data_IF_669919596426
#
_entry.id   IF_669919596426
#
_cell.length_a   1.000
_cell.length_b   1.000
_cell.length_c   1.000
_cell.angle_alpha   90.00
_cell.angle_beta   90.00
_cell.angle_gamma   90.00
#
_symmetry.space_group_name_H-M   'P 1'
#
loop_
_entity.id
_entity.type
_entity.pdbx_description
1 polymer ?
#
# COMPACT_ATOMS: atom_id res chain seq x y z
N UNK A 1 -20.51 3.67 16.58
CA UNK A 1 -19.30 3.56 16.26
C UNK A 1 -18.74 4.03 17.64
N UNK A 2 -18.90 5.13 18.64
CA UNK A 2 -18.41 5.81 19.87
C UNK A 2 -18.51 4.34 21.04
N UNK A 3 -19.77 3.91 20.84
CA UNK A 3 -19.83 2.25 21.74
C UNK A 3 -18.72 1.60 21.91
N UNK A 4 -18.66 1.51 20.07
CA UNK A 4 -17.39 0.41 19.96
C UNK A 4 -15.61 0.85 20.69
N UNK A 5 -15.66 2.58 20.02
CA UNK A 5 -14.53 2.67 20.48
C UNK A 5 -14.13 2.86 22.34
N UNK A 6 -15.26 3.15 22.54
CA UNK A 6 -15.47 3.07 24.06
C UNK A 6 -15.21 1.43 24.81
N UNK A 7 -15.64 0.18 24.37
CA UNK A 7 -15.67 -1.04 24.61
C UNK A 7 -14.42 -1.42 24.71
N UNK A 8 -13.42 -1.01 23.45
CA UNK A 8 -12.02 -1.47 23.10
C UNK A 8 -11.04 -0.33 23.98
N UNK A 9 -11.81 0.18 24.50
CA UNK A 9 -10.78 1.41 25.27
C UNK A 9 -10.21 2.61 23.88
N UNK A 10 -10.27 2.57 22.78
CA UNK A 10 -9.46 3.59 21.71
C UNK A 10 -9.55 4.98 22.14
N UNK A 11 -8.73 5.27 21.82
CA UNK A 11 -8.94 7.06 22.20
C UNK A 11 -9.15 7.41 20.80
N UNK A 12 -10.60 8.13 20.86
CA UNK A 12 -10.73 8.86 19.11
C UNK A 12 -10.50 10.34 18.69
N UNK A 13 -10.51 10.75 20.27
CA UNK A 13 -9.51 12.27 20.09
C UNK A 13 -8.41 12.15 20.77
N UNK A 14 -7.35 13.09 19.84
CA UNK A 14 -5.78 13.51 20.78
C UNK A 14 -6.46 14.82 21.70
N UNK A 15 -5.54 14.37 22.99
CA UNK A 15 -5.36 15.69 23.74
C UNK A 15 -4.90 17.06 23.23
N UNK A 16 -5.54 18.56 23.37
CA UNK A 16 -5.03 19.62 23.05
C UNK A 16 -3.70 20.01 22.86
N UNK A 17 -2.82 19.55 23.53
CA UNK A 17 -1.56 19.82 23.61
C UNK A 17 -0.87 18.93 22.61
N UNK A 18 -1.04 17.75 22.11
CA UNK A 18 -0.71 16.77 21.11
C UNK A 18 -1.32 17.71 19.48
N UNK A 19 -2.23 18.14 19.52
CA UNK A 19 -2.73 18.85 18.29
C UNK A 19 -2.13 20.00 18.39
N UNK A 20 -2.02 20.75 19.38
CA UNK A 20 -1.44 21.69 18.86
C UNK A 20 0.37 21.53 18.84
N UNK A 21 0.87 20.55 19.73
CA UNK A 21 2.25 20.18 18.96
C UNK A 21 2.73 19.82 17.74
N UNK A 22 1.39 19.25 17.01
CA UNK A 22 1.41 18.98 15.75
C UNK A 22 1.49 20.10 14.89
N UNK A 23 0.73 20.96 15.18
CA UNK A 23 0.20 22.24 14.43
C UNK A 23 1.41 22.97 14.73
N UNK A 24 2.21 22.83 15.80
CA UNK A 24 3.51 23.88 15.64
C UNK A 24 4.49 23.80 14.46
N UNK A 25 4.20 22.08 13.71
CA UNK A 25 5.52 22.00 12.67
C UNK A 25 4.97 22.62 11.85
N UNK A 26 6.46 23.24 11.13
CA UNK A 26 6.15 23.93 9.87
C UNK A 26 5.85 23.41 8.64
N UNK A 27 5.28 23.57 7.62
CA UNK A 27 4.33 22.93 6.38
C UNK A 27 5.76 23.54 5.30
N UNK A 28 6.76 24.39 5.74
CA UNK A 28 7.65 24.73 4.88
C UNK A 28 8.55 23.60 4.83
N UNK A 29 9.22 23.27 3.62
CA UNK A 29 10.58 22.82 3.74
C UNK A 29 11.65 23.92 3.03
N UNK A 30 12.92 24.10 3.86
CA UNK A 30 13.34 24.56 3.86
C UNK A 30 15.01 23.93 3.59
N UNK A 31 15.86 24.75 2.90
CA UNK A 31 17.74 24.57 2.44
C UNK A 31 18.01 23.93 3.20
N UNK A 32 18.07 23.95 4.78
CA UNK A 32 18.05 22.75 5.56
C UNK A 32 18.17 21.46 5.69
N UNK A 33 16.37 21.12 5.66
CA UNK A 33 15.97 20.23 5.54
C UNK A 33 15.75 19.24 4.26
N UNK A 34 16.71 19.55 3.50
CA UNK A 34 17.31 19.17 2.20
C UNK A 34 18.36 18.95 2.31
N UNK A 35 19.42 19.42 2.81
CA UNK A 35 20.82 18.94 3.06
C UNK A 35 20.77 17.24 3.39
N UNK A 36 21.83 16.74 2.18
CA UNK A 36 22.40 15.55 2.86
C UNK A 36 20.96 14.68 2.41
N UNK A 37 19.76 14.98 2.04
CA UNK A 37 18.64 14.39 1.10
C UNK A 37 19.14 14.40 -0.55
N UNK A 38 18.93 12.74 -1.09
CA UNK A 38 18.79 13.01 -2.38
C UNK A 38 17.79 13.41 -3.18
N UNK A 39 17.66 14.66 -3.87
CA UNK A 39 16.30 14.93 -4.75
C UNK A 39 16.02 14.10 -5.66
N UNK A 40 15.07 14.13 -5.73
CA UNK A 40 13.99 13.11 -6.78
C UNK A 40 13.03 13.61 -7.27
N UNK A 41 12.95 15.36 -7.50
CA UNK A 41 12.09 16.19 -7.16
C UNK A 41 11.15 16.31 -9.07
N UNK A 42 12.46 16.08 -9.81
CA UNK A 42 12.20 16.37 -11.38
C UNK A 42 12.11 14.40 -11.47
N UNK A 43 11.59 13.37 -11.05
CA UNK A 43 11.72 12.33 -11.51
C UNK A 43 10.32 12.19 -11.52
N UNK A 44 9.86 11.36 -12.31
CA UNK A 44 8.57 10.91 -12.68
C UNK A 44 8.05 10.14 -11.31
N UNK A 45 7.27 10.40 -10.59
CA UNK A 45 6.78 9.50 -8.90
C UNK A 45 5.32 9.93 -8.85
N UNK A 46 4.65 8.64 -8.48
CA UNK A 46 3.36 8.64 -7.91
C UNK A 46 3.09 7.66 -7.38
N UNK A 47 1.86 8.22 -6.79
CA UNK A 47 1.17 7.20 -5.55
C UNK A 47 0.19 6.35 -6.12
N UNK A 48 -0.45 4.42 -5.51
CA UNK A 48 -1.35 3.83 -5.45
C UNK A 48 -1.91 3.83 -4.45
N UNK A 49 -3.36 4.16 -4.32
CA UNK A 49 -3.89 4.22 -2.83
C UNK A 49 -5.44 3.54 -3.26
N UNK A 50 -5.85 3.24 -2.44
CA UNK A 50 -7.35 3.35 -1.92
C UNK A 50 -7.74 4.92 -2.36
N UNK A 51 -9.37 4.78 -3.46
CA UNK A 51 -9.81 5.74 -3.69
C UNK A 51 -10.37 6.47 -2.42
N UNK A 52 -10.90 6.38 -1.36
CA UNK A 52 -11.00 7.10 -0.09
C UNK A 52 -9.75 7.56 0.69
N UNK A 53 -8.69 6.88 0.34
CA UNK A 53 -7.18 7.47 0.99
C UNK A 53 -6.64 8.77 1.29
N UNK A 54 -6.33 9.16 2.36
CA UNK A 54 -5.81 10.77 2.50
C UNK A 54 -4.22 10.52 2.85
N UNK A 55 -4.55 9.54 3.19
CA UNK A 55 -2.83 9.04 4.05
C UNK A 55 -1.78 8.59 3.30
N UNK A 56 -0.89 8.94 2.02
CA UNK A 56 -0.96 8.62 1.24
C UNK A 56 0.78 8.16 1.60
N UNK A 57 1.43 7.31 2.16
CA UNK A 57 2.65 6.89 2.85
C UNK A 57 3.61 6.51 2.42
N UNK A 58 3.36 5.94 1.05
CA UNK A 58 4.83 5.30 0.07
C UNK A 58 4.29 5.57 -1.97
N UNK A 59 5.34 5.70 -2.34
CA UNK A 59 5.02 6.21 -3.68
C UNK A 59 6.15 5.35 -4.46
N UNK A 60 6.15 5.21 -5.69
CA UNK A 60 7.34 5.17 -6.58
C UNK A 60 7.39 5.86 -7.45
N UNK A 61 8.73 5.81 -7.84
CA UNK A 61 9.58 6.81 -9.23
C UNK A 61 9.86 5.95 -9.75
N UNK A 62 9.71 6.14 -11.50
CA UNK A 62 10.48 5.71 -12.11
C UNK A 62 11.42 6.58 -13.44
N UNK A 63 12.53 5.66 -13.89
CA UNK A 63 13.18 6.56 -14.99
C UNK A 63 13.97 5.32 -16.10
N UNK A 64 13.40 5.41 -17.25
CA UNK A 64 14.64 4.59 -18.07
C UNK A 64 15.97 5.10 -17.94
N UNK A 65 17.00 4.28 -17.90
CA UNK A 65 18.25 4.41 -18.09
C UNK A 65 18.69 4.22 -19.80
N UNK A 66 20.27 5.09 -19.80
CA UNK A 66 20.43 4.85 -20.90
C UNK A 66 21.31 3.34 -21.61
N UNK A 67 21.18 2.84 -20.28
CA UNK A 67 22.15 1.00 -20.38
C UNK A 67 20.86 0.42 -20.86
N UNK A 68 19.74 0.55 -20.92
CA UNK A 68 18.06 -0.02 -21.13
C UNK A 68 17.48 -1.15 -19.71
N UNK A 69 18.31 -0.40 -18.88
CA UNK A 69 17.46 -0.84 -17.21
C UNK A 69 16.81 0.60 -16.78
N UNK A 70 16.18 0.32 -15.67
CA UNK A 70 14.92 1.13 -15.27
C UNK A 70 15.91 1.35 -13.65
N UNK A 71 15.77 2.94 -13.50
CA UNK A 71 15.88 3.15 -12.34
C UNK A 71 14.27 3.40 -11.67
N UNK A 72 14.02 2.85 -10.54
CA UNK A 72 12.64 2.23 -9.37
C UNK A 72 13.12 2.60 -8.30
N UNK A 73 12.13 3.85 -7.85
CA UNK A 73 12.51 4.62 -6.15
C UNK A 73 11.44 4.09 -5.33
N UNK A 74 11.57 3.76 -4.40
CA UNK A 74 10.50 3.34 -3.22
C UNK A 74 10.75 4.09 -2.15
N UNK A 75 9.66 5.44 -2.10
CA UNK A 75 9.53 6.23 -1.59
C UNK A 75 8.61 5.95 -0.24
N UNK A 76 8.95 6.37 1.09
CA UNK A 76 7.78 5.97 2.41
C UNK A 76 8.38 7.76 2.86
N UNK A 77 7.45 8.13 3.38
CA UNK A 77 7.20 9.51 3.98
C UNK A 77 8.09 9.38 5.42
N UNK A 78 8.80 10.24 5.75
CA UNK A 78 9.91 10.14 6.53
C UNK A 78 9.16 11.04 7.99
N UNK A 79 8.40 10.27 8.28
CA UNK A 79 7.78 10.40 9.77
C UNK A 79 8.31 10.66 11.07
N UNK A 80 10.01 9.97 10.66
CA UNK A 80 10.75 9.98 11.96
C UNK A 80 11.86 11.73 11.99
N UNK A 81 11.48 12.03 10.34
CA UNK A 81 11.70 13.47 10.55
C UNK A 81 11.04 14.53 11.73
N UNK A 82 9.74 14.66 11.59
CA UNK A 82 9.19 15.19 12.13
C UNK A 82 8.57 14.99 13.51
N UNK A 83 8.54 13.66 13.17
CA UNK A 83 8.03 13.10 15.20
C UNK A 83 9.27 12.69 16.13
N UNK A 84 9.95 13.36 16.50
CA UNK A 84 11.18 13.08 17.19
C UNK A 84 10.97 12.20 18.84
N UNK A 85 11.90 11.06 18.76
CA UNK A 85 11.66 10.37 20.32
C UNK A 85 11.32 11.29 21.55
N UNK A 86 10.54 10.57 21.85
CA UNK A 86 10.50 11.48 23.46
C UNK A 86 9.71 12.53 23.55
N UNK A 87 9.20 13.43 22.15
CA UNK A 87 8.37 14.38 21.96
C UNK A 87 6.82 14.06 22.60
N UNK A 88 5.94 14.98 22.76
CA UNK A 88 4.52 14.61 22.70
C UNK A 88 3.56 13.71 21.82
N UNK A 89 3.92 13.70 20.49
CA UNK A 89 3.60 13.40 19.72
C UNK A 89 3.83 11.74 19.40
N UNK A 90 5.00 12.26 19.78
CA UNK A 90 5.43 10.53 20.03
C UNK A 90 5.11 9.40 20.76
N UNK A 91 4.83 10.25 22.48
CA UNK A 91 4.32 8.97 23.30
C UNK A 91 3.01 9.31 22.89
N UNK A 92 1.87 9.91 22.54
CA UNK A 92 0.79 9.44 21.94
C UNK A 92 0.80 8.82 21.48
N UNK A 93 1.53 8.49 20.19
CA UNK A 93 1.60 7.80 18.97
C UNK A 93 2.08 5.90 19.33
N UNK A 94 2.71 6.24 20.61
CA UNK A 94 3.66 4.83 21.29
C UNK A 94 1.70 4.43 22.15
N UNK A 95 1.65 5.13 22.83
CA UNK A 95 0.63 4.77 23.52
C UNK A 95 -0.84 4.26 22.53
N UNK A 96 -1.12 4.65 21.24
CA UNK A 96 -2.09 4.51 20.34
C UNK A 96 -1.64 2.80 19.46
N UNK A 97 -0.54 3.04 19.02
CA UNK A 97 0.35 1.53 18.66
C UNK A 97 -0.02 1.54 17.49
N UNK A 98 -1.24 2.19 16.57
CA UNK A 98 -1.56 1.64 15.49
C UNK A 98 -2.58 2.90 15.18
N UNK A 99 -2.99 3.56 13.95
CA UNK A 99 -4.75 3.72 13.29
C UNK A 99 -5.40 2.39 12.66
N UNK A 100 -6.57 3.19 13.77
CA UNK A 100 -7.85 1.91 13.46
C UNK A 100 -8.65 2.32 12.87
N UNK A 101 -8.78 1.73 11.53
CA UNK A 101 -9.79 1.84 10.60
C UNK A 101 -11.50 1.31 10.56
N UNK A 102 -12.47 2.04 10.98
CA UNK A 102 -13.35 1.74 11.19
C UNK A 102 -14.38 1.89 9.88
N UNK A 103 -15.99 1.64 9.99
CA UNK A 103 -16.53 1.83 8.39
C UNK A 103 -16.52 3.34 8.00
N UNK A 104 -16.64 3.65 8.80
CA UNK A 104 -17.23 5.33 8.80
C UNK A 104 -16.29 6.37 9.07
N UNK A 105 -15.10 6.15 9.98
CA UNK A 105 -14.12 6.81 9.61
C UNK A 105 -12.79 6.01 10.86
N UNK A 106 -11.27 6.87 10.23
CA UNK A 106 -10.29 6.31 10.78
C UNK A 106 -9.83 6.94 12.63
N UNK A 107 -9.40 6.60 13.42
CA UNK A 107 -9.12 6.93 14.60
C UNK A 107 -7.47 6.71 13.96
N UNK A 108 -6.74 8.16 13.81
CA UNK A 108 -5.23 8.05 13.34
C UNK A 108 -4.37 7.69 14.26
N UNK A 109 -3.09 7.17 14.31
CA UNK A 109 -2.32 7.05 15.31
C UNK A 109 -1.32 8.12 15.63
N UNK A 110 -1.10 9.11 14.25
CA UNK A 110 -1.13 10.32 14.20
C UNK A 110 -2.00 11.23 13.89
N UNK A 111 -1.63 13.00 14.43
CA UNK A 111 -2.71 13.87 14.17
C UNK A 111 -2.72 14.08 12.55
N UNK A 112 -3.79 14.72 12.23
CA UNK A 112 -4.26 14.93 11.19
C UNK A 112 -3.39 15.39 9.59
N UNK A 113 -2.69 16.58 11.12
CA UNK A 113 -1.58 17.77 10.18
C UNK A 113 -0.32 16.94 10.21
N UNK A 114 -0.39 16.00 10.74
CA UNK A 114 0.68 14.89 9.96
C UNK A 114 0.48 13.90 9.24
N UNK A 115 -0.70 12.88 9.57
CA UNK A 115 -0.93 12.26 8.57
C UNK A 115 -1.45 11.94 7.59
N UNK A 116 -2.10 12.98 7.35
CA UNK A 116 -2.86 13.53 5.89
C UNK A 116 -2.72 14.71 5.22
N UNK A 117 -1.62 15.51 5.84
CA UNK A 117 -0.68 16.69 5.54
C UNK A 117 0.95 16.67 5.03
N UNK A 118 1.64 16.50 6.17
CA UNK A 118 3.05 16.42 6.10
C UNK A 118 3.97 14.96 5.80
N UNK A 119 3.08 14.35 6.29
CA UNK A 119 3.74 12.86 5.62
C UNK A 119 3.10 12.45 4.75
N UNK A 120 1.54 12.89 4.11
CA UNK A 120 1.21 11.85 2.88
C UNK A 120 1.74 12.91 1.78
N UNK A 121 2.12 12.09 1.10
CA UNK A 121 2.95 11.85 -0.20
C UNK A 121 1.93 12.36 -1.69
N UNK A 122 0.93 13.37 -1.13
CA UNK A 122 0.56 14.24 -1.74
C UNK A 122 0.76 14.86 -3.69
N UNK A 123 0.21 14.55 -4.29
CA UNK A 123 0.54 14.86 -5.94
C UNK A 123 0.97 16.53 -5.82
N UNK A 124 2.10 16.87 -6.46
CA UNK A 124 2.03 18.59 -6.66
C UNK A 124 2.76 18.89 -5.57
N UNK A 125 3.10 18.35 -4.72
CA UNK A 125 3.86 18.82 -3.18
C UNK A 125 4.97 18.21 -3.10
N UNK A 126 6.02 19.04 -2.34
CA UNK A 126 7.47 18.29 -2.38
C UNK A 126 7.26 17.64 -0.69
N UNK A 127 7.64 16.41 -0.28
CA UNK A 127 8.14 15.44 0.75
C UNK A 127 9.07 15.00 0.85
N UNK A 128 9.36 15.09 2.08
CA UNK A 128 10.69 14.81 3.02
C UNK A 128 10.24 13.03 3.04
N UNK A 129 10.93 12.35 2.43
CA UNK A 129 10.84 10.71 2.31
C UNK A 129 12.19 9.88 2.69
N UNK A 130 12.05 8.56 2.97
CA UNK A 130 12.79 7.62 2.78
C UNK A 130 12.86 6.74 2.32
N UNK A 131 13.93 6.41 1.41
CA UNK A 131 14.01 5.44 0.15
C UNK A 131 14.91 4.52 -0.27
N UNK A 132 14.13 3.33 -0.99
CA UNK A 132 14.77 2.38 -1.25
C UNK A 132 15.37 2.53 -3.29
N UNK A 133 16.15 2.81 -3.52
CA UNK A 133 16.04 3.08 -4.77
C UNK A 133 17.18 2.22 -5.75
N UNK A 134 16.53 1.38 -6.14
CA UNK A 134 16.80 0.41 -7.16
C UNK A 134 16.99 0.52 -8.75
N UNK A 135 18.31 0.01 -9.40
CA UNK A 135 18.75 -0.10 -10.36
C UNK A 135 18.33 -1.54 -10.97
N UNK A 136 17.00 -1.73 -12.09
CA UNK A 136 16.64 -2.79 -12.20
C UNK A 136 16.33 -3.44 -13.86
N UNK A 137 16.58 -4.41 -13.97
CA UNK A 137 16.94 -5.08 -15.23
C UNK A 137 15.51 -5.08 -15.71
N UNK A 138 15.19 -5.34 -17.22
CA UNK A 138 13.58 -5.89 -17.43
C UNK A 138 13.00 -6.89 -17.54
N UNK A 139 13.91 -7.87 -16.91
CA UNK A 139 13.93 -9.12 -16.48
C UNK A 139 13.96 -9.23 -14.72
N UNK A 140 13.69 -8.27 -13.97
CA UNK A 140 13.50 -7.82 -12.63
C UNK A 140 14.93 -8.77 -12.02
N UNK A 141 15.61 -8.15 -12.59
CA UNK A 141 17.63 -8.18 -11.49
C UNK A 141 18.04 -7.03 -10.99
N UNK A 142 17.53 -7.46 -9.84
CA UNK A 142 18.94 -5.98 -8.91
C UNK A 142 20.01 -5.93 -9.22
N UNK A 143 20.53 -4.41 -10.21
CA UNK A 143 21.74 -4.46 -10.48
C UNK A 143 22.69 -3.49 -9.00
N UNK A 144 21.81 -2.62 -8.97
CA UNK A 144 22.60 -1.98 -7.91
C UNK A 144 21.44 -1.64 -6.86
N UNK A 145 21.72 -0.91 -5.39
CA UNK A 145 20.20 -0.83 -4.43
C UNK A 145 20.93 0.37 -3.81
N UNK A 146 20.37 2.18 -3.59
CA UNK A 146 20.69 2.77 -2.72
C UNK A 146 19.58 2.71 -1.73
N UNK A 147 19.87 3.12 -0.46
CA UNK A 147 19.40 3.22 1.01
C UNK A 147 19.22 4.83 1.51
N UNK A 148 18.12 5.90 1.98
CA UNK A 148 18.61 7.09 2.34
C UNK A 148 17.42 7.94 2.52
N UNK A 149 17.85 9.31 2.82
CA UNK A 149 16.65 10.12 2.85
C UNK A 149 16.62 11.18 1.45
N UNK A 150 15.34 11.10 0.89
CA UNK A 150 15.05 12.05 -0.30
C UNK A 150 14.34 13.15 -0.05
N UNK A 151 14.41 13.64 -1.09
CA UNK A 151 13.19 14.86 -1.29
C UNK A 151 12.43 14.40 -2.88
N UNK A 152 11.38 14.65 -2.70
CA UNK A 152 10.55 14.03 -3.96
C UNK A 152 9.17 15.06 -4.20
N UNK A 153 8.98 15.18 -5.52
CA UNK A 153 7.48 16.05 -5.42
C UNK A 153 6.56 14.40 -6.36
N UNK A 154 5.70 14.50 -5.57
CA UNK A 154 4.95 13.18 -6.36
C UNK A 154 3.65 14.03 -7.60
N UNK A 155 3.91 13.20 -8.93
CA UNK A 155 3.28 13.73 -10.21
C UNK A 155 1.95 13.61 -10.11
N UNK A 156 1.50 12.45 -9.56
CA UNK A 156 0.28 11.91 -9.69
C UNK A 156 -0.40 10.99 -8.54
N UNK A 157 -1.64 11.36 -8.26
CA UNK A 157 -2.11 9.98 -7.59
C UNK A 157 -2.98 9.00 -8.20
N UNK A 158 -2.89 7.96 -7.83
CA UNK A 158 -4.02 6.87 -8.76
C UNK A 158 -4.69 6.31 -7.55
N UNK A 159 -5.93 6.07 -7.88
CA UNK A 159 -6.70 4.91 -7.07
C UNK A 159 -6.52 3.19 -7.67
N UNK A 160 -6.38 2.42 -7.12
CA UNK A 160 -6.07 1.24 -7.26
C UNK A 160 -6.80 0.84 -8.78
N UNK A 161 -8.39 1.26 -9.01
CA UNK A 161 -9.21 1.10 -9.95
C UNK A 161 -8.19 1.30 -11.35
N UNK A 162 -7.62 2.89 -11.29
CA UNK A 162 -7.52 3.21 -12.31
C UNK A 162 -6.35 2.74 -12.64
N UNK A 163 -5.21 2.52 -11.49
CA UNK A 163 -4.29 1.51 -11.97
C UNK A 163 -4.22 0.31 -12.81
N UNK A 164 -5.21 -0.63 -12.58
CA UNK A 164 -5.95 -1.43 -13.15
C UNK A 164 -6.37 -1.45 -13.69
N UNK A 165 -7.36 -0.27 -14.82
CA UNK A 165 -7.41 -0.19 -15.86
C UNK A 165 -6.71 0.08 -16.38
N UNK A 166 -5.03 0.52 -16.62
CA UNK A 166 -4.30 0.81 -17.07
C UNK A 166 -3.46 -0.19 -17.17
N UNK A 167 -3.42 -1.60 -16.54
CA UNK A 167 -2.49 -2.67 -16.75
C UNK A 167 -3.89 -3.58 -17.40
N UNK A 168 -5.06 -3.87 -17.52
CA UNK A 168 -6.01 -4.48 -17.87
C UNK A 168 -6.12 -4.18 -19.66
N UNK A 169 -5.78 -2.85 -20.21
CA UNK A 169 -5.72 -2.15 -21.49
C UNK A 169 -4.48 -2.56 -22.13
N UNK A 170 -3.55 -2.77 -21.05
CA UNK A 170 -2.53 -3.00 -21.65
C UNK A 170 -1.68 -1.65 -22.62
N UNK A 171 -1.11 -2.30 -23.99
CA UNK A 171 -0.68 -1.27 -24.18
C UNK A 171 -1.36 -0.20 -25.16
N UNK A 172 -2.73 -0.73 -25.48
CA UNK A 172 -3.66 0.02 -26.00
C UNK A 172 -3.81 1.48 -24.81
N UNK A 173 -3.90 0.98 -23.74
CA UNK A 173 -4.11 2.45 -22.86
C UNK A 173 -3.45 3.66 -22.30
N UNK A 174 -2.12 3.34 -23.80
CA UNK A 174 -1.25 4.38 -24.15
C UNK A 174 -1.80 5.44 -24.69
N UNK A 175 -2.46 5.43 -25.65
CA UNK A 175 -2.92 6.19 -26.62
C UNK A 175 -4.92 6.47 -26.06
N UNK A 176 -5.23 5.58 -25.48
CA UNK A 176 -7.12 6.08 -24.75
C UNK A 176 -6.47 7.31 -23.63
N UNK A 177 -7.48 8.06 -23.88
CA UNK A 177 -7.72 9.38 -23.08
C UNK A 177 -9.16 8.94 -22.18
N UNK A 178 -8.49 8.68 -21.01
CA UNK A 178 -9.23 8.17 -19.85
C UNK A 178 -10.31 9.03 -19.35
N UNK A 179 -10.81 10.38 -20.19
CA UNK A 179 -12.03 11.23 -19.98
C UNK A 179 -12.79 10.96 -21.08
N UNK A 180 -12.42 10.33 -22.02
CA UNK A 180 -13.58 10.12 -22.80
C UNK A 180 -14.58 8.41 -22.47
N UNK A 181 -13.81 7.97 -21.54
CA UNK A 181 -14.08 6.42 -21.59
C UNK A 181 -15.58 6.31 -20.57
N UNK A 182 -15.88 7.38 -20.23
CA UNK A 182 -17.48 7.39 -19.50
C UNK A 182 -18.43 6.35 -20.47
N UNK A 183 -18.41 5.19 -21.70
CA UNK A 183 -19.31 4.59 -22.13
C UNK A 183 -18.84 2.96 -21.43
N UNK A 184 -17.90 3.33 -21.50
CA UNK A 184 -17.02 1.76 -20.43
C UNK A 184 -17.63 1.62 -19.13
N UNK A 185 -16.97 2.81 -18.43
CA UNK A 185 -16.53 2.49 -17.22
C UNK A 185 -17.58 2.77 -16.41
N UNK A 186 -18.93 3.38 -16.64
CA UNK A 186 -20.46 3.54 -15.75
C UNK A 186 -21.10 2.25 -16.27
N UNK A 187 -20.78 1.45 -16.73
CA UNK A 187 -21.56 0.48 -17.07
C UNK A 187 -21.90 -0.95 -16.01
N UNK A 188 -21.11 -0.52 -15.02
CA UNK A 188 -21.40 -1.64 -13.82
C UNK A 188 -22.22 -0.63 -12.53
N UNK A 189 -22.35 0.56 -12.43
CA UNK A 189 -23.30 1.64 -11.51
C UNK A 189 -24.59 2.25 -12.65
N UNK A 190 -25.62 1.56 -12.78
CA UNK A 190 -26.67 2.35 -13.60
C UNK A 190 -27.46 2.62 -11.79
N UNK A 191 -27.32 3.84 -11.71
CA UNK A 191 -28.42 4.19 -10.23
C UNK A 191 -29.56 4.94 -11.53
N UNK A 192 -30.97 4.71 -10.97
CA UNK A 192 -31.70 5.50 -11.51
C UNK A 192 -31.98 6.82 -11.41
N UNK A 193 -31.83 7.49 -12.17
CA UNK A 193 -31.77 9.27 -12.18
C UNK A 193 -33.08 9.53 -11.36
N UNK A 194 -33.02 9.59 -10.31
CA UNK A 194 -34.07 10.71 -10.22
C UNK A 194 -33.89 12.10 -10.28
N UNK A 195 -35.06 12.69 -11.88
CA UNK A 195 -35.16 14.10 -12.47
C UNK A 195 -35.27 15.37 -10.96
N UNK A 196 -34.06 15.67 -10.90
CA UNK A 196 -33.91 16.74 -10.30
C UNK A 196 -34.75 17.93 -10.84
N UNK A 197 -35.44 18.74 -9.46
CA UNK A 197 -36.28 20.11 -9.72
C UNK A 197 -35.31 21.13 -10.12
N UNK A 198 -35.97 22.19 -10.69
CA UNK A 198 -34.60 23.34 -11.08
C UNK A 198 -33.96 23.92 -9.71
N UNK A 199 -35.24 23.63 -8.42
CA UNK A 199 -34.49 24.25 -7.29
C UNK A 199 -33.23 23.36 -6.50
N UNK A 200 -33.36 21.52 -6.87
CA UNK A 200 -32.41 21.10 -7.02
C UNK A 200 -30.71 21.24 -7.21
N UNK A 201 -30.72 21.70 -8.44
CA UNK A 201 -29.57 21.89 -9.28
C UNK A 201 -29.17 23.16 -8.78
N UNK A 202 -30.03 24.32 -8.65
CA UNK A 202 -29.26 25.52 -7.87
C UNK A 202 -28.29 25.41 -6.15
N UNK A 203 -29.25 24.72 -5.82
CA UNK A 203 -28.76 24.03 -4.41
C UNK A 203 -27.31 23.23 -4.47
N UNK A 204 -26.98 22.39 -5.52
CA UNK A 204 -26.37 21.80 -6.04
C UNK A 204 -25.13 22.35 -6.48
N UNK A 205 -25.06 23.42 -6.91
CA UNK A 205 -24.18 24.46 -7.52
C UNK A 205 -23.34 25.10 -6.43
N UNK A 206 -24.55 26.20 -5.67
CA UNK A 206 -23.95 26.17 -4.36
C UNK A 206 -22.80 25.58 -3.22
N UNK A 207 -23.16 24.70 -3.12
CA UNK A 207 -22.49 23.27 -2.40
C UNK A 207 -21.61 22.66 -3.28
N UNK A 208 -21.49 22.84 -4.44
CA UNK A 208 -20.02 22.22 -5.27
C UNK A 208 -19.00 23.72 -4.72
N UNK A 209 -19.71 24.82 -5.02
CA UNK A 209 -18.95 26.14 -4.90
C UNK A 209 -18.08 25.82 -3.39
N UNK A 210 -18.69 25.60 -2.61
CA UNK A 210 -17.93 25.77 -0.79
C UNK A 210 -17.14 24.07 -0.80
N UNK A 211 -17.57 22.54 -2.08
CA UNK A 211 -16.61 21.71 -2.05
C UNK A 211 -15.58 21.90 -2.82
N UNK A 212 -15.64 23.04 -3.34
CA UNK A 212 -14.26 23.43 -4.20
C UNK A 212 -12.89 23.75 -3.04
N UNK A 213 -12.80 24.30 -2.65
CA UNK A 213 -12.09 24.28 -1.47
C UNK A 213 -11.55 23.52 -0.12
N UNK A 214 -12.51 22.62 0.07
CA UNK A 214 -12.52 21.06 0.85
C UNK A 214 -11.78 19.88 0.15
N UNK A 215 -12.52 20.03 -1.51
CA UNK A 215 -11.84 19.07 -2.09
C UNK A 215 -10.67 18.87 -3.05
N UNK A 216 -9.67 20.61 -2.80
CA UNK A 216 -8.56 20.77 -3.36
C UNK A 216 -7.45 20.14 -2.73
N UNK A 217 -7.88 19.27 -2.06
CA UNK A 217 -6.68 18.85 -0.82
C UNK A 217 -6.89 17.14 -1.17
N UNK A 218 -8.04 16.62 -1.64
CA UNK A 218 -7.55 15.09 -2.12
C UNK A 218 -7.99 14.62 -3.73
N UNK A 219 -6.50 15.43 -4.52
CA UNK A 219 -6.72 15.39 -5.79
C UNK A 219 -7.08 14.18 -6.40
N UNK A 220 -8.06 13.84 -6.73
CA UNK A 220 -8.94 13.06 -7.72
C UNK A 220 -9.17 14.08 -8.69
N UNK A 221 -8.32 14.03 -9.37
CA UNK A 221 -8.72 14.77 -11.01
C UNK A 221 -9.47 13.62 -11.81
N UNK A 222 -10.81 13.93 -11.46
CA UNK A 222 -11.77 13.90 -12.38
C UNK A 222 -11.71 14.66 -13.81
N UNK A 223 -11.53 13.98 -14.67
CA UNK A 223 -11.55 14.46 -16.12
C UNK A 223 -9.80 14.77 -16.47
N UNK A 224 -9.09 14.56 -16.37
CA UNK A 224 -7.51 14.73 -16.26
C UNK A 224 -6.91 14.13 -17.15
N UNK A 225 -6.62 13.93 -18.47
CA UNK A 225 -5.52 13.13 -19.08
C UNK A 225 -4.56 12.90 -18.72
N UNK A 226 -4.10 11.16 -18.28
CA UNK A 226 -3.10 10.52 -17.74
C UNK A 226 -2.12 10.63 -18.84
N UNK A 227 -1.03 11.11 -18.18
CA UNK A 227 -0.07 11.45 -19.39
C UNK A 227 0.57 9.94 -19.31
N UNK A 228 1.03 9.67 -21.26
CA UNK A 228 1.51 8.63 -21.82
C UNK A 228 2.83 7.89 -20.70
N UNK A 229 3.64 8.97 -20.40
CA UNK A 229 4.71 8.29 -19.18
C UNK A 229 4.38 7.86 -18.39
N UNK A 230 3.34 8.07 -17.54
CA UNK A 230 2.63 7.55 -16.32
C UNK A 230 2.20 5.69 -16.59
N UNK A 231 1.32 6.09 -17.65
CA UNK A 231 0.98 5.13 -18.24
C UNK A 231 1.71 3.70 -18.40
N UNK A 232 3.22 4.56 -19.07
CA UNK A 232 3.92 3.31 -19.34
C UNK A 232 5.28 3.18 -18.50
N UNK A 233 5.17 4.09 -17.47
CA UNK A 233 5.69 3.69 -15.96
C UNK A 233 4.88 2.31 -15.45
N UNK A 234 3.72 2.55 -15.21
CA UNK A 234 2.52 1.48 -14.67
C UNK A 234 3.11 0.28 -15.11
N UNK A 235 2.45 0.00 -16.36
CA UNK A 235 2.85 -0.97 -17.55
C UNK A 235 3.92 -1.57 -17.25
N UNK A 236 5.41 -1.28 -17.48
CA UNK A 236 6.83 -1.63 -17.12
C UNK A 236 6.71 -2.13 -15.43
N UNK A 237 6.79 -1.04 -14.53
CA UNK A 237 6.66 -1.68 -13.28
C UNK A 237 5.75 -3.02 -12.65
N UNK A 238 4.55 -2.97 -13.45
CA UNK A 238 3.57 -4.12 -13.17
C UNK A 238 4.18 -5.68 -13.82
N UNK A 239 4.71 -5.61 -14.94
CA UNK A 239 5.61 -6.45 -15.51
C UNK A 239 6.74 -7.13 -15.11
N UNK A 240 7.55 -6.01 -14.35
CA UNK A 240 8.40 -6.36 -12.97
C UNK A 240 8.02 -6.66 -11.99
N UNK A 241 6.87 -6.49 -11.47
CA UNK A 241 6.21 -6.58 -10.42
C UNK A 241 5.92 -7.94 -10.56
N UNK A 242 5.30 -8.61 -11.19
CA UNK A 242 4.91 -9.56 -12.17
C UNK A 242 5.82 -11.33 -12.08
N UNK A 243 7.34 -10.45 -12.49
CA UNK A 243 8.52 -11.31 -12.48
C UNK A 243 8.72 -11.80 -10.93
N UNK A 244 8.91 -10.43 -10.13
CA UNK A 244 9.15 -10.74 -8.71
C UNK A 244 7.87 -11.28 -7.68
N UNK A 245 6.43 -11.63 -8.42
CA UNK A 245 5.82 -12.16 -7.53
C UNK A 245 5.97 -13.54 -8.08
N UNK A 246 5.98 -14.42 -9.47
CA UNK A 246 6.28 -15.18 -9.98
C UNK A 246 7.83 -16.15 -9.10
N UNK A 247 8.93 -15.34 -8.79
CA UNK A 247 10.38 -15.69 -8.66
C UNK A 247 9.79 -16.39 -6.53
N UNK A 248 8.30 -14.96 -5.79
CA UNK A 248 8.48 -14.90 -4.61
C UNK A 248 7.66 -16.90 -4.25
N UNK A 249 7.00 -16.64 -5.06
CA UNK A 249 5.98 -18.15 -5.15
C UNK A 249 6.76 -19.19 -5.25
N UNK A 250 7.88 -19.01 -6.23
CA UNK A 250 8.67 -20.29 -6.57
C UNK A 250 9.66 -20.48 -5.39
N UNK A 251 10.25 -19.13 -4.52
CA UNK A 251 10.66 -19.21 -3.71
C UNK A 251 10.12 -19.84 -2.30
N UNK A 252 8.62 -20.23 -2.59
CA UNK A 252 8.45 -20.97 -0.99
C UNK A 252 7.16 -19.55 -0.44
N UNK A 253 6.86 -18.78 -1.07
CA UNK A 253 5.57 -18.03 -0.05
C UNK A 253 4.37 -18.91 -0.01
N UNK A 254 3.22 -18.27 0.44
CA UNK A 254 2.13 -18.97 0.55
C UNK A 254 1.36 -18.05 0.50
N UNK A 255 0.36 -18.06 -0.40
CA UNK A 255 -0.84 -17.61 -0.66
C UNK A 255 -2.16 -17.87 0.08
N UNK A 256 -2.36 -16.74 0.83
CA UNK A 256 -3.55 -16.69 1.54
C UNK A 256 -4.47 -15.48 1.20
N UNK A 257 -5.53 -16.19 0.30
CA UNK A 257 -6.67 -15.34 -0.22
C UNK A 257 -7.83 -14.83 1.14
N UNK A 258 -7.27 -13.76 2.00
CA UNK A 258 -8.25 -13.41 3.11
C UNK A 258 -9.52 -12.50 1.98
N UNK A 259 -10.43 -13.02 2.26
CA UNK A 259 -11.71 -11.78 1.53
C UNK A 259 -12.05 -10.88 2.94
N UNK A 260 -11.39 -9.71 2.71
CA UNK A 260 -11.41 -8.37 3.05
C UNK A 260 -13.27 -8.04 2.49
N UNK A 261 -14.08 -8.05 4.06
CA UNK A 261 -15.33 -7.43 3.61
C UNK A 261 -15.43 -5.86 4.05
N UNK A 262 -15.23 -4.79 3.09
CA UNK A 262 -15.50 -3.75 2.53
C UNK A 262 -17.39 -3.56 2.84
N UNK A 263 -17.75 -2.76 3.71
CA UNK A 263 -18.78 -1.79 3.84
C UNK A 263 -19.23 -0.55 3.28
N UNK A 264 -20.08 -0.35 2.20
CA UNK A 264 -20.28 0.95 1.86
C UNK A 264 -21.38 1.43 2.74
N UNK A 265 -20.89 2.67 3.00
CA UNK A 265 -22.12 3.38 3.84
C UNK A 265 -22.45 4.67 2.98
N UNK A 266 -24.01 5.37 3.32
CA UNK A 266 -24.43 6.60 2.26
C UNK A 266 -23.98 8.02 3.42
N UNK A 267 -24.05 9.06 2.89
CA UNK A 267 -23.51 10.17 3.55
C UNK A 267 -24.61 10.15 5.18
N UNK A 268 -24.83 9.70 5.51
CA UNK A 268 -25.54 9.78 6.71
C UNK A 268 -24.88 8.38 7.23
N UNK A 269 -23.63 7.79 7.11
CA UNK A 269 -22.70 6.99 7.65
C UNK A 269 -23.72 5.54 7.81
N UNK A 270 -24.68 5.24 6.92
CA UNK A 270 -25.36 4.37 7.23
C UNK A 270 -25.47 3.36 6.58
N UNK A 271 -25.03 1.83 6.55
CA UNK A 271 -24.53 0.89 5.89
C UNK A 271 -25.29 0.25 4.79
N UNK A 272 -24.75 0.54 3.38
CA UNK A 272 -25.78 0.45 1.93
C UNK A 272 -25.41 -0.90 1.80
N UNK A 273 -24.35 -1.50 1.65
CA UNK A 273 -23.28 -2.47 0.67
C UNK A 273 -22.47 -3.08 2.06
N UNK A 274 -22.66 -4.59 1.52
CA UNK A 274 -21.40 -5.74 2.07
C UNK A 274 -20.87 -5.88 0.71
N UNK A 275 -19.51 -5.77 0.50
CA UNK A 275 -18.97 -6.51 -0.39
C UNK A 275 -17.40 -6.86 -0.29
N UNK A 276 -16.99 -7.82 -1.33
CA UNK A 276 -15.62 -8.25 -1.02
C UNK A 276 -14.54 -7.54 -1.80
N UNK A 277 -13.64 -7.20 -1.08
CA UNK A 277 -12.53 -6.39 -1.94
C UNK A 277 -11.71 -7.47 -2.60
N UNK A 278 -11.46 -7.47 -3.72
CA UNK A 278 -10.49 -8.32 -4.76
C UNK A 278 -8.97 -7.80 -4.78
N UNK A 279 -8.22 -7.89 -4.33
CA UNK A 279 -6.73 -7.71 -4.25
C UNK A 279 -6.37 -8.12 -6.18
N UNK A 280 -5.76 -7.09 -6.73
CA UNK A 280 -5.88 -7.30 -8.14
C UNK A 280 -4.13 -7.29 -8.59
N UNK A 281 -3.72 -6.76 -9.92
CA UNK A 281 -2.73 -6.63 -10.51
C UNK A 281 -1.86 -5.17 -10.00
N UNK A 282 -2.86 -4.48 -9.44
CA UNK A 282 -2.58 -2.95 -9.11
C UNK A 282 -2.14 -2.82 -8.04
N UNK A 283 -2.82 -3.34 -7.12
CA UNK A 283 -2.31 -4.28 -5.76
C UNK A 283 -1.41 -5.09 -5.32
N UNK A 284 -1.32 -6.00 -6.25
CA UNK A 284 0.49 -6.81 -6.51
C UNK A 284 1.09 -6.00 -7.05
N UNK A 285 0.98 -5.26 -7.75
CA UNK A 285 2.27 -3.82 -8.23
C UNK A 285 2.90 -3.34 -6.97
N UNK A 286 2.21 -2.60 -5.94
CA UNK A 286 2.78 -2.19 -4.64
C UNK A 286 3.20 -3.03 -3.78
N UNK A 287 2.26 -4.58 -3.52
CA UNK A 287 2.94 -4.91 -3.01
C UNK A 287 4.77 -5.55 -3.14
N UNK A 288 4.59 -6.06 -4.67
CA UNK A 288 5.77 -6.54 -4.73
C UNK A 288 7.11 -5.58 -4.72
N UNK A 289 6.57 -3.69 -5.08
CA UNK A 289 7.72 -2.86 -4.59
C UNK A 289 8.01 -2.99 -2.60
N UNK A 290 7.02 -2.86 -2.12
CA UNK A 290 6.84 -2.85 -0.80
C UNK A 290 7.83 -4.16 -0.05
N UNK A 291 7.97 -5.18 -0.58
CA UNK A 291 8.01 -6.42 -0.30
C UNK A 291 9.70 -6.42 -0.79
N UNK A 292 9.97 -5.89 -1.90
CA UNK A 292 11.63 -5.73 -2.63
C UNK A 292 12.20 -4.85 -1.61
N UNK A 293 11.63 -3.24 -1.07
CA UNK A 293 12.45 -2.33 0.01
C UNK A 293 12.69 -2.71 0.88
N UNK A 294 11.41 -3.75 1.58
CA UNK A 294 11.32 -4.06 2.86
C UNK A 294 12.80 -5.05 3.06
N UNK A 295 13.09 -6.39 2.53
CA UNK A 295 13.19 -7.36 2.52
C UNK A 295 15.13 -6.89 2.04
N UNK A 296 15.24 -5.72 1.22
CA UNK A 296 16.60 -5.47 0.48
C UNK A 296 17.01 -4.65 1.78
N UNK A 297 16.49 -3.44 2.69
CA UNK A 297 16.57 -2.72 4.01
C UNK A 297 17.38 -3.82 4.84
N UNK A 298 16.44 -5.16 5.36
CA UNK A 298 16.72 -5.95 5.60
C UNK A 298 18.05 -6.48 5.79
N UNK A 299 18.10 -7.03 4.83
CA UNK A 299 19.81 -7.04 4.41
C UNK A 299 20.48 -6.69 4.21
N UNK A 300 20.88 -5.42 3.23
CA UNK A 300 21.30 -4.28 3.51
C UNK A 300 21.85 -3.99 5.14
N UNK A 301 21.11 -4.14 6.32
CA UNK A 301 21.45 -3.32 7.66
C UNK A 301 22.33 -5.06 7.75
N UNK A 302 21.71 -6.59 7.69
CA UNK A 302 22.48 -7.83 8.19
C UNK A 302 23.73 -7.94 7.72
N UNK A 303 24.28 -7.79 6.69
CA UNK A 303 25.09 -7.87 5.98
C UNK A 303 26.16 -6.96 6.54
N UNK A 304 26.39 -5.67 7.16
CA UNK A 304 26.60 -4.46 6.84
C UNK A 304 26.80 -3.25 5.80
N UNK A 305 25.63 -3.66 4.94
CA UNK A 305 25.97 -2.88 3.55
C UNK A 305 26.89 -3.12 2.53
N UNK A 306 26.79 -4.41 1.83
CA UNK A 306 27.57 -4.68 0.76
C UNK A 306 27.10 -4.09 -0.17
N UNK A 307 28.04 -2.61 -0.53
CA UNK A 307 27.90 -1.87 -1.38
C UNK A 307 29.19 -2.58 -2.54
N UNK A 308 28.94 -2.97 -3.92
CA UNK A 308 30.08 -3.23 -4.81
C UNK A 308 31.00 -4.07 -4.19
N UNK A 309 30.59 -4.74 -3.51
CA UNK A 309 31.21 -6.92 -3.44
C UNK A 309 32.33 -6.04 -2.38
N UNK A 310 32.16 -5.05 -1.69
CA UNK A 310 33.34 -4.75 -0.75
C UNK A 310 32.28 -5.12 1.32
N UNK A 311 32.35 -5.88 1.62
CA UNK A 311 31.75 -5.95 3.13
C UNK A 311 31.81 -4.80 4.18
N UNK A 312 31.19 -3.94 4.30
CA UNK A 312 31.24 -3.28 5.59
C UNK A 312 31.96 -4.16 7.14
N UNK A 313 32.19 -3.70 7.86
CA UNK A 313 32.76 -4.73 8.73
C UNK A 313 32.04 -4.92 9.90
N UNK A 314 31.16 -4.67 10.10
CA UNK A 314 29.80 -4.88 10.95
C UNK A 314 28.33 -4.87 10.60
N UNK A 315 27.41 -5.76 10.89
CA UNK A 315 25.96 -6.05 11.33
C UNK A 315 25.77 -4.78 11.79
N UNK A 316 24.96 -3.66 12.06
CA UNK A 316 23.95 -2.83 12.91
C UNK A 316 23.11 -3.34 13.66
N UNK A 317 22.49 -3.48 14.61
CA UNK A 317 21.07 -3.67 15.31
C UNK A 317 19.90 -3.48 14.48
N UNK A 318 19.50 -3.93 14.48
CA UNK A 318 18.02 -3.51 13.42
C UNK A 318 16.85 -4.38 14.11
N UNK A 319 15.08 -4.00 13.80
CA UNK A 319 14.43 -4.49 14.45
C UNK A 319 14.19 -5.55 13.30
N UNK A 320 14.18 -6.74 13.28
CA UNK A 320 13.71 -7.38 12.13
C UNK A 320 11.99 -8.20 12.61
N UNK A 321 11.14 -8.50 11.44
CA UNK A 321 10.13 -8.94 11.52
C UNK A 321 10.47 -10.04 11.23
N UNK A 322 10.04 -11.35 11.92
CA UNK A 322 10.68 -12.92 11.46
C UNK A 322 9.10 -13.86 11.82
N UNK A 323 8.92 -14.70 10.99
CA UNK A 323 7.99 -16.11 11.27
C UNK A 323 9.13 -17.23 11.22
N UNK A 324 8.85 -18.18 12.70
CA UNK A 324 9.48 -19.39 12.74
C UNK A 324 8.82 -20.09 11.48
N UNK A 325 9.75 -21.35 12.00
CA UNK A 325 9.11 -22.61 11.21
C UNK A 325 7.74 -22.83 11.31
N UNK A 326 6.83 -23.48 10.80
CA UNK A 326 5.03 -23.65 10.82
C UNK A 326 5.47 -24.96 12.06
N UNK A 327 4.09 -24.91 13.37
CA UNK A 327 3.97 -25.68 13.85
C UNK A 327 3.73 -27.16 13.52
N UNK A 328 4.01 -27.98 13.54
CA UNK A 328 4.21 -29.44 12.69
C UNK A 328 3.22 -30.42 13.32
N UNK A 329 2.99 -30.28 14.23
CA UNK A 329 1.22 -30.84 15.10
C UNK A 329 0.01 -30.33 14.27
N UNK A 330 0.32 -29.00 14.14
CA UNK A 330 -1.34 -28.22 13.50
C UNK A 330 -1.09 -28.41 12.32
N UNK A 331 0.09 -28.61 11.37
CA UNK A 331 0.31 -29.04 10.03
C UNK A 331 -0.44 -31.10 10.15
N UNK A 332 0.27 -31.54 10.68
CA UNK A 332 0.02 -32.80 10.91
C UNK A 332 -1.88 -32.69 11.06
N UNK A 333 -2.76 -31.84 11.95
CA UNK A 333 -3.74 -31.49 12.21
C UNK A 333 -4.89 -31.29 10.53
N UNK A 334 -3.85 -30.55 10.01
CA UNK A 334 -4.78 -29.90 8.81
C UNK A 334 -4.82 -31.09 7.80
N UNK A 335 -3.81 -31.73 7.73
CA UNK A 335 -3.57 -33.34 7.02
C UNK A 335 -4.55 -33.88 7.15
N UNK A 336 -4.99 -34.20 8.54
CA UNK A 336 -6.02 -35.24 8.93
C UNK A 336 -7.13 -34.75 8.00
N UNK A 337 -7.50 -33.54 8.46
CA UNK A 337 -8.79 -32.58 8.37
C UNK A 337 -8.89 -32.33 6.83
N UNK A 338 -8.15 -32.25 5.79
CA UNK A 338 -8.10 -31.97 4.43
C UNK A 338 -8.78 -33.85 3.87
N UNK A 339 -7.75 -34.53 4.42
CA UNK A 339 -7.74 -35.66 4.54
C UNK A 339 -9.13 -36.25 4.22
N UNK A 340 -9.94 -35.65 5.20
CA UNK A 340 -11.63 -36.34 5.14
C UNK A 340 -12.06 -35.92 4.32
N UNK A 341 -11.96 -34.74 3.07
CA UNK A 341 -12.66 -34.22 2.11
C UNK A 341 -12.10 -34.97 0.73
N UNK A 342 -10.76 -35.89 1.09
CA UNK A 342 -10.36 -37.04 0.02
C UNK A 342 -9.14 -35.59 -0.56
N UNK A 343 -8.75 -34.88 -0.02
CA UNK A 343 -7.20 -34.23 -0.41
C UNK A 343 -5.89 -34.80 0.01
N UNK A 344 -4.75 -35.01 -0.48
CA UNK A 344 -3.61 -35.41 0.03
C UNK A 344 -2.82 -34.51 -0.11
N UNK A 345 -2.31 -34.35 0.97
CA UNK A 345 -1.32 -33.50 1.52
C UNK A 345 0.10 -33.55 1.95
N UNK A 346 1.25 -33.55 1.45
CA UNK A 346 2.74 -33.82 2.25
C UNK A 346 2.81 -32.85 3.49
N UNK A 347 3.59 -33.42 4.45
CA UNK A 347 3.93 -32.54 5.15
C UNK A 347 5.52 -32.87 5.30
N UNK A 348 6.39 -32.27 5.42
CA UNK A 348 7.57 -31.99 4.53
C UNK A 348 7.98 -31.15 6.10
N UNK A 349 9.05 -31.77 6.87
CA UNK A 349 9.61 -30.76 7.50
C UNK A 349 10.91 -29.33 7.01
N UNK A 350 11.02 -29.41 5.72
CA UNK A 350 11.86 -28.69 4.54
C UNK A 350 10.42 -27.43 4.48
N UNK A 351 10.93 -26.24 4.63
CA UNK A 351 9.79 -25.26 4.78
C UNK A 351 9.07 -24.55 3.26
N UNK A 352 10.51 -25.16 2.43
CA UNK A 352 9.89 -24.80 0.80
C UNK A 352 9.07 -25.87 0.53
N UNK A 353 9.36 -26.98 0.61
CA UNK A 353 8.12 -28.32 0.14
C UNK A 353 7.18 -27.73 0.63
N UNK A 354 6.51 -28.08 2.24
CA UNK A 354 5.85 -27.65 2.58
C UNK A 354 4.80 -26.62 1.92
N UNK A 355 5.46 -25.09 1.82
CA UNK A 355 4.82 -24.04 1.79
C UNK A 355 3.87 -24.44 -0.18
N UNK A 356 5.37 -25.69 -0.62
CA UNK A 356 4.31 -25.69 -1.55
C UNK A 356 3.26 -26.72 -1.77
N UNK A 357 3.50 -27.69 -1.25
CA UNK A 357 2.00 -28.57 -0.25
C UNK A 357 0.75 -27.67 -0.26
N UNK A 358 1.13 -26.65 0.76
CA UNK A 358 0.27 -25.43 1.10
C UNK A 358 -0.44 -25.34 0.11
N UNK A 359 0.17 -24.50 -0.70
CA UNK A 359 -0.48 -23.86 -1.85
C UNK A 359 -1.16 -24.53 -2.98
N UNK A 360 -0.66 -26.13 -3.22
CA UNK A 360 -1.36 -27.04 -3.23
C UNK A 360 -2.61 -27.61 -2.99
N UNK A 361 -2.65 -27.61 -2.08
CA UNK A 361 -4.08 -27.73 -1.61
C UNK A 361 -4.88 -26.77 -1.45
N UNK A 362 -4.12 -25.37 -1.19
CA UNK A 362 -5.42 -24.59 -1.14
C UNK A 362 -5.98 -24.01 -2.87
N UNK A 363 -5.15 -24.06 -3.69
CA UNK A 363 -5.55 -24.17 -5.49
C UNK A 363 -6.43 -25.44 -5.06
N UNK A 364 -6.22 -26.82 -5.04
CA UNK A 364 -7.19 -28.07 -4.88
C UNK A 364 -8.79 -27.76 -4.73
N UNK A 365 -8.72 -26.77 -3.03
CA UNK A 365 -9.60 -26.22 -2.28
C UNK A 365 -10.49 -25.37 -2.89
N UNK A 366 -9.84 -24.75 -3.72
CA UNK A 366 -10.30 -23.04 -3.89
C UNK A 366 -11.52 -23.40 -4.34
N UNK A 367 -12.94 -22.79 -4.48
CA UNK A 367 -14.20 -22.82 -4.95
C UNK A 367 -14.97 -23.70 -3.87
N UNK A 368 -14.23 -24.59 -3.54
CA UNK A 368 -15.07 -25.71 -2.91
C UNK A 368 -15.61 -25.07 -1.51
N UNK A 369 -16.94 -25.54 -0.60
CA UNK A 369 -17.83 -25.64 0.32
C UNK A 369 -16.24 -25.36 1.50
N UNK A 370 -15.36 -26.28 1.56
CA UNK A 370 -14.16 -26.35 2.62
C UNK A 370 -13.31 -25.44 2.48
N UNK A 371 -12.90 -24.97 1.60
CA UNK A 371 -12.00 -24.21 1.18
C UNK A 371 -11.74 -23.30 2.32
N UNK A 372 -13.08 -22.59 3.26
CA UNK A 372 -12.65 -21.34 4.09
C UNK A 372 -11.82 -21.94 5.21
N UNK A 373 -12.59 -23.39 5.86
CA UNK A 373 -11.94 -23.74 6.58
C UNK A 373 -10.04 -24.56 6.65
N UNK A 374 -10.37 -24.66 5.05
CA UNK A 374 -8.73 -25.45 5.01
C UNK A 374 -7.51 -24.05 5.27
N UNK A 375 -8.07 -23.11 4.53
CA UNK A 375 -7.21 -21.50 4.69
C UNK A 375 -6.94 -21.29 6.11
N UNK A 376 -8.44 -21.34 6.57
CA UNK A 376 -7.61 -21.10 8.57
C UNK A 376 -7.16 -22.00 9.14
N UNK A 377 -7.27 -23.55 8.64
CA UNK A 377 -6.20 -24.04 9.57
C UNK A 377 -4.65 -24.12 9.11
N UNK A 378 -4.61 -24.30 7.70
CA UNK A 378 -3.70 -23.33 7.27
C UNK A 378 -2.74 -22.56 7.98
N UNK A 379 -3.19 -21.16 7.79
CA UNK A 379 -3.05 -20.44 8.84
C UNK A 379 -2.50 -20.14 9.71
N UNK A 380 -3.42 -20.67 10.88
CA UNK A 380 -3.23 -20.97 11.95
C UNK A 380 -1.90 -22.44 12.34
N UNK A 381 -1.74 -22.84 11.47
CA UNK A 381 -0.30 -23.64 10.92
C UNK A 381 1.01 -23.09 10.99
N UNK A 382 0.93 -22.02 10.40
CA UNK A 382 1.65 -21.09 10.72
C UNK A 382 2.21 -20.28 11.75
N UNK A 383 3.53 -19.72 12.23
CA UNK A 383 4.21 -19.26 13.02
C UNK A 383 3.77 -17.15 12.87
N UNK A 384 3.61 -17.14 14.25
CA UNK A 384 2.96 -15.04 14.57
C UNK A 384 4.29 -14.78 14.03
N UNK A 385 3.95 -13.62 13.68
CA UNK A 385 5.53 -12.77 13.03
C UNK A 385 5.78 -12.43 14.65
N UNK A 386 7.22 -12.30 15.08
CA UNK A 386 7.46 -11.98 15.98
C UNK A 386 8.94 -10.78 15.81
N UNK A 387 9.43 -9.97 16.52
CA UNK A 387 10.06 -9.33 16.43
C UNK A 387 11.90 -8.82 17.35
#
# INVERSE_FOLDING_TARGET
MHSILAEYGLPYRFEPEVENAADSISDKITEKDLKGRKDFRDTLTFTIDPEDAKDFDDALSFRKLENGNYEVGVHIADVSYYVTPGSVVDKEAQARGTSVYLVDRTVPMLPEKLSNKLCSLRPNEEKLTFSAVFEITPLAGIVSSWFGRTVINSNYRFAYETAQQIIDNGEKSLEMDLRGGTDGIHAAVKDPVLEASPEAAARAEHEAAGRSEAMMGAGVYEGCVIPRELKEAILTLHKIASILRKRRFAAGAISFERPEMKVEVDEKGRPVRVYQKISKEANWLIEEFMLLANRSVAEFIATGGKMNGVAKKSAKTFVYRIHDEPNQEKVAGLRTFAGNFGYTMEAPEDGRKLAKALNGLLAEAKNKPEFSAIEILALRSMAKACY
#
